data_IF_836648850363
#
_entry.id   IF_836648850363
#
_cell.length_a   1.000
_cell.length_b   1.000
_cell.length_c   1.000
_cell.angle_alpha   90.00
_cell.angle_beta   90.00
_cell.angle_gamma   90.00
#
_symmetry.space_group_name_H-M   'P 1'
#
loop_
_entity.id
_entity.type
_entity.pdbx_description
1 polymer ?
#
# COMPACT_ATOMS: atom_id res chain seq x y z
N UNK A 1 15.69 14.43 20.07
CA UNK A 1 14.76 13.16 20.52
C UNK A 1 14.38 13.12 22.29
N UNK A 2 15.69 13.12 22.74
CA UNK A 2 15.74 13.52 23.94
C UNK A 2 14.70 14.49 25.02
N UNK A 3 15.13 15.63 24.26
CA UNK A 3 13.82 17.04 25.09
C UNK A 3 12.47 16.22 24.70
N UNK A 4 12.25 16.04 23.86
CA UNK A 4 10.54 15.43 23.39
C UNK A 4 10.09 14.10 24.84
N UNK A 5 10.50 13.42 24.91
CA UNK A 5 10.28 12.46 26.04
C UNK A 5 10.16 12.76 27.60
N UNK A 6 11.23 14.25 27.39
CA UNK A 6 11.14 14.63 28.86
C UNK A 6 10.05 15.65 28.97
N UNK A 7 9.76 16.46 28.07
CA UNK A 7 8.40 17.26 28.00
C UNK A 7 6.97 16.07 28.35
N UNK A 8 6.76 15.21 27.89
CA UNK A 8 6.16 13.96 28.23
C UNK A 8 6.04 13.79 29.60
N UNK A 9 7.21 13.33 29.81
CA UNK A 9 6.98 12.84 31.27
C UNK A 9 6.73 14.00 32.86
N UNK A 10 6.67 15.46 32.07
CA UNK A 10 6.60 16.20 32.92
C UNK A 10 5.25 16.20 32.91
N UNK A 11 4.71 16.33 31.60
CA UNK A 11 3.18 16.68 31.86
C UNK A 11 2.63 15.44 31.64
N UNK A 12 2.79 14.05 32.11
CA UNK A 12 2.43 13.20 32.96
C UNK A 12 2.70 13.43 34.52
N UNK A 13 3.82 14.25 35.04
CA UNK A 13 3.84 14.47 36.58
C UNK A 13 2.97 15.70 36.66
N UNK A 14 2.91 16.50 36.11
CA UNK A 14 1.88 17.45 36.40
C UNK A 14 0.18 16.97 36.65
N UNK A 15 -0.03 16.42 35.61
CA UNK A 15 -1.30 15.98 35.93
C UNK A 15 -1.93 15.16 36.80
N UNK A 16 -0.64 14.60 37.69
CA UNK A 16 -0.78 13.57 38.72
C UNK A 16 -0.85 14.22 39.83
N UNK A 17 -0.34 15.93 40.01
CA UNK A 17 -0.09 16.71 41.23
C UNK A 17 -1.86 17.06 41.19
N UNK A 18 -2.13 17.30 40.16
CA UNK A 18 -3.53 18.35 40.05
C UNK A 18 -4.98 17.33 40.44
N UNK A 19 -4.54 15.75 40.62
CA UNK A 19 -5.67 14.95 40.66
C UNK A 19 -6.32 14.51 42.23
N UNK A 20 -5.28 14.56 42.99
CA UNK A 20 -5.14 14.20 44.46
C UNK A 20 -5.65 12.82 44.94
N UNK A 21 -5.40 11.66 44.44
CA UNK A 21 -5.92 10.44 44.20
C UNK A 21 -4.87 9.28 43.35
N UNK A 22 -4.23 8.28 43.67
CA UNK A 22 -3.01 7.93 43.02
C UNK A 22 -3.86 6.65 42.45
N UNK A 23 -4.09 6.69 41.23
CA UNK A 23 -4.67 5.58 40.13
C UNK A 23 -4.27 4.39 40.56
N UNK A 24 -4.34 3.70 40.95
CA UNK A 24 -3.88 2.04 40.65
C UNK A 24 -4.13 1.64 39.05
N UNK A 25 -3.72 1.63 38.37
CA UNK A 25 -3.34 1.33 37.11
C UNK A 25 -4.22 -0.43 36.63
N UNK A 26 -3.52 -1.33 37.97
CA UNK A 26 -3.94 -2.63 37.53
C UNK A 26 -5.00 -3.09 37.91
N UNK A 27 -6.28 -2.53 38.30
CA UNK A 27 -7.97 -2.92 38.27
C UNK A 27 -8.66 -2.19 37.94
N UNK A 28 -8.63 -2.00 36.53
CA UNK A 28 -9.93 -1.31 35.90
C UNK A 28 -9.71 -2.25 34.72
N UNK A 29 -8.59 -3.40 34.70
CA UNK A 29 -9.56 -4.07 33.49
C UNK A 29 -10.13 -5.76 34.15
N UNK A 30 -10.00 -5.70 35.59
CA UNK A 30 -10.67 -6.60 35.97
C UNK A 30 -12.23 -6.34 36.86
N UNK A 31 -12.93 -5.12 37.04
CA UNK A 31 -13.78 -4.21 37.05
C UNK A 31 -15.18 -4.37 36.28
N UNK A 32 -14.50 -4.66 34.96
CA UNK A 32 -15.63 -4.20 33.71
C UNK A 32 -16.38 -5.77 33.45
N UNK A 33 -15.91 -6.88 34.10
CA UNK A 33 -16.52 -8.75 34.14
C UNK A 33 -17.44 -8.63 34.58
N UNK A 34 -18.22 -8.00 35.96
CA UNK A 34 -18.89 -8.27 36.72
C UNK A 34 -20.37 -7.33 36.73
N UNK A 35 -20.51 -6.52 35.64
CA UNK A 35 -21.91 -5.96 35.68
C UNK A 35 -22.26 -6.24 34.23
N UNK A 36 -22.22 -6.76 33.14
CA UNK A 36 -22.90 -7.02 31.97
C UNK A 36 -23.50 -8.69 31.85
N UNK A 37 -24.23 -8.62 32.48
CA UNK A 37 -25.32 -10.26 32.26
C UNK A 37 -26.65 -9.59 30.83
N UNK A 38 -26.58 -8.69 30.61
CA UNK A 38 -27.35 -8.07 29.01
C UNK A 38 -26.26 -8.04 27.88
N UNK A 39 -25.23 -7.79 27.86
CA UNK A 39 -24.49 -7.23 26.71
C UNK A 39 -23.29 -8.72 26.22
N UNK A 40 -23.40 -9.85 27.59
CA UNK A 40 -22.04 -10.84 27.19
C UNK A 40 -21.29 -11.49 26.59
N UNK A 41 -22.62 -11.86 25.06
CA UNK A 41 -22.12 -12.66 23.91
C UNK A 41 -21.16 -12.38 23.19
N UNK A 42 -21.38 -10.60 22.69
CA UNK A 42 -20.97 -10.39 21.22
C UNK A 42 -19.17 -10.04 21.51
N UNK A 43 -18.91 -9.18 23.00
CA UNK A 43 -17.77 -8.91 23.46
C UNK A 43 -17.09 -10.02 23.99
N UNK A 44 -17.64 -11.14 24.52
CA UNK A 44 -16.64 -12.06 24.79
C UNK A 44 -16.28 -13.11 23.58
N UNK A 45 -16.82 -12.91 22.69
CA UNK A 45 -16.43 -13.51 21.05
C UNK A 45 -15.42 -12.67 20.48
N UNK A 46 -15.40 -11.39 20.54
CA UNK A 46 -14.32 -10.52 20.14
C UNK A 46 -13.03 -10.60 20.90
N UNK A 47 -13.10 -10.93 22.54
CA UNK A 47 -11.62 -11.03 22.93
C UNK A 47 -11.18 -12.12 23.09
N UNK A 48 -11.85 -13.15 22.88
CA UNK A 48 -11.43 -14.69 22.38
C UNK A 48 -10.23 -14.55 21.41
N UNK A 49 -10.95 -14.30 20.41
CA UNK A 49 -10.02 -13.75 19.03
C UNK A 49 -9.25 -13.15 18.83
N UNK A 50 -9.10 -12.05 19.41
CA UNK A 50 -7.42 -11.25 20.02
C UNK A 50 -6.45 -12.23 20.79
N UNK A 51 -7.39 -13.07 21.73
CA UNK A 51 -5.80 -13.81 22.19
C UNK A 51 -5.38 -15.66 21.90
N UNK A 52 -6.05 -15.55 21.03
CA UNK A 52 -5.55 -16.76 19.99
C UNK A 52 -5.48 -16.37 18.78
N UNK A 53 -4.26 -15.86 18.16
CA UNK A 53 -3.69 -16.05 16.60
C UNK A 53 -2.80 -17.03 16.78
N UNK A 54 -3.61 -18.33 16.75
CA UNK A 54 -2.41 -19.36 16.42
C UNK A 54 -0.96 -19.17 16.11
N UNK A 55 0.06 -19.31 17.14
CA UNK A 55 1.59 -19.64 16.43
C UNK A 55 1.65 -20.45 15.29
N UNK A 56 2.02 -20.02 14.46
CA UNK A 56 2.44 -20.69 12.85
C UNK A 56 3.06 -21.84 13.76
N UNK A 57 2.56 -23.17 13.12
CA UNK A 57 3.15 -24.41 13.47
C UNK A 57 4.53 -24.76 12.34
N UNK A 58 5.56 -24.29 12.40
CA UNK A 58 6.49 -24.58 11.74
C UNK A 58 6.82 -26.14 11.54
N UNK A 59 6.28 -26.58 10.34
CA UNK A 59 7.49 -28.18 10.06
C UNK A 59 8.47 -27.34 8.83
N UNK A 60 9.33 -27.71 8.48
CA UNK A 60 10.44 -27.54 7.51
C UNK A 60 9.99 -27.73 6.38
N UNK A 61 10.09 -27.00 5.02
CA UNK A 61 10.06 -25.96 4.13
C UNK A 61 8.12 -26.26 3.93
N UNK A 62 7.88 -25.73 5.03
CA UNK A 62 6.30 -25.75 4.50
C UNK A 62 6.60 -23.93 4.82
N UNK A 63 5.50 -22.88 3.86
CA UNK A 63 5.23 -21.68 4.11
C UNK A 63 4.05 -21.60 5.35
N UNK A 64 4.15 -20.89 6.14
CA UNK A 64 2.72 -20.87 7.23
C UNK A 64 1.51 -20.89 6.58
N UNK A 65 0.57 -21.61 6.73
CA UNK A 65 -0.96 -21.06 6.44
C UNK A 65 -1.78 -20.28 7.34
N UNK A 66 -2.03 -19.26 7.26
CA UNK A 66 -2.78 -17.99 8.19
C UNK A 66 -4.60 -18.51 7.55
N UNK A 67 -5.30 -18.54 8.62
CA UNK A 67 -6.86 -18.47 8.13
C UNK A 67 -7.35 -16.97 7.94
N UNK A 68 -7.93 -16.68 7.03
CA UNK A 68 -8.25 -15.79 6.73
C UNK A 68 -10.07 -15.72 6.53
N UNK A 69 -10.74 -15.29 7.67
CA UNK A 69 -12.29 -15.90 7.21
C UNK A 69 -12.43 -16.87 6.87
N UNK A 70 -11.87 -17.95 7.43
CA UNK A 70 -12.36 -19.56 7.33
C UNK A 70 -11.07 -19.91 5.87
N UNK A 71 -10.45 -18.74 4.87
CA UNK A 71 -9.59 -19.62 4.16
C UNK A 71 -8.19 -19.55 4.85
N UNK A 72 -7.43 -21.21 3.91
CA UNK A 72 -6.03 -20.82 4.70
C UNK A 72 -6.00 -20.29 3.55
N UNK A 73 -4.72 -19.42 3.73
CA UNK A 73 -3.51 -18.95 2.57
C UNK A 73 -1.92 -18.69 2.64
N UNK A 74 -1.40 -19.17 1.93
CA UNK A 74 0.32 -19.17 2.27
C UNK A 74 0.24 -17.26 2.62
N UNK A 75 1.03 -17.41 3.23
CA UNK A 75 1.49 -16.16 4.13
C UNK A 75 3.37 -16.42 4.70
N UNK A 76 4.00 -15.17 4.50
CA UNK A 76 5.52 -15.13 5.03
C UNK A 76 5.82 -13.93 5.76
N UNK A 77 5.97 -14.35 7.25
CA UNK A 77 6.22 -12.73 8.21
C UNK A 77 7.81 -12.21 8.25
N UNK A 78 8.01 -11.63 8.88
CA UNK A 78 9.57 -11.41 8.56
C UNK A 78 9.84 -11.91 10.31
N UNK A 79 9.48 -12.78 10.83
CA UNK A 79 10.26 -13.50 11.61
C UNK A 79 10.59 -15.22 10.93
N UNK A 80 10.06 -15.68 9.75
CA UNK A 80 10.16 -16.70 8.74
C UNK A 80 11.19 -16.32 8.54
N UNK A 81 11.17 -15.29 7.62
CA UNK A 81 12.32 -14.72 6.37
C UNK A 81 13.12 -13.62 6.86
N UNK A 82 13.80 -12.95 7.85
CA UNK A 82 14.22 -12.31 8.60
C UNK A 82 15.10 -11.44 7.42
N UNK A 83 15.55 -10.41 7.30
CA UNK A 83 16.87 -9.60 7.15
C UNK A 83 17.65 -10.25 6.78
N UNK A 84 18.15 -11.31 7.56
CA UNK A 84 19.43 -12.19 7.43
C UNK A 84 19.77 -13.07 6.59
N UNK A 85 18.07 -13.67 6.25
CA UNK A 85 17.86 -14.68 5.40
C UNK A 85 17.62 -14.54 3.99
N UNK A 86 17.49 -13.17 3.90
CA UNK A 86 17.04 -12.29 2.73
C UNK A 86 18.26 -12.10 2.35
N UNK A 87 19.19 -11.68 3.16
CA UNK A 87 20.54 -11.21 2.69
C UNK A 87 21.44 -12.32 2.14
N UNK A 88 21.52 -13.30 2.44
CA UNK A 88 22.05 -14.65 2.06
C UNK A 88 21.59 -15.33 0.80
N UNK A 89 20.13 -14.94 0.76
CA UNK A 89 19.20 -15.66 -0.71
C UNK A 89 19.82 -14.65 -1.69
N UNK A 90 20.01 -13.36 -1.50
CA UNK A 90 20.69 -12.41 -2.59
C UNK A 90 22.14 -12.47 -2.42
N UNK A 91 22.94 -12.76 -1.86
CA UNK A 91 23.61 -12.81 -1.69
C UNK A 91 24.97 -13.09 -2.95
N UNK A 92 25.53 -11.97 -3.61
CA UNK A 92 26.25 -11.52 -4.30
C UNK A 92 25.39 -11.03 -5.79
N UNK A 93 24.14 -10.77 -5.72
CA UNK A 93 22.77 -10.06 -6.80
C UNK A 93 23.45 -8.99 -6.74
N UNK A 94 23.44 -8.09 -7.77
CA UNK A 94 22.89 -6.43 -8.13
C UNK A 94 21.90 -6.19 -8.07
N UNK A 95 21.02 -5.69 -7.27
CA UNK A 95 19.77 -5.17 -7.38
C UNK A 95 19.78 -3.79 -8.53
N UNK A 96 19.17 -4.23 -9.41
CA UNK A 96 18.96 -2.86 -10.84
C UNK A 96 17.64 -1.92 -10.73
N UNK A 97 16.95 -1.37 -9.66
CA UNK A 97 16.34 -0.64 -10.04
C UNK A 97 15.76 0.87 -10.95
N UNK A 98 15.03 -0.14 -11.92
CA UNK A 98 14.98 0.72 -12.89
C UNK A 98 13.53 1.55 -13.15
N UNK A 99 13.81 2.97 -13.27
CA UNK A 99 13.02 4.14 -12.79
C UNK A 99 12.98 4.65 -11.37
N UNK A 100 12.91 5.54 -11.16
CA UNK A 100 12.55 6.17 -9.62
C UNK A 100 11.56 7.01 -9.41
N UNK A 101 10.72 6.76 -10.00
CA UNK A 101 9.11 7.54 -10.36
C UNK A 101 8.65 7.86 -8.21
N UNK A 102 7.30 6.54 -8.94
CA UNK A 102 6.44 6.45 -7.77
C UNK A 102 7.50 5.54 -6.79
N UNK A 103 7.22 4.36 -6.70
CA UNK A 103 7.57 3.03 -6.14
C UNK A 103 9.51 3.04 -6.19
N UNK A 104 9.94 3.68 -6.97
CA UNK A 104 11.57 3.66 -6.95
C UNK A 104 12.31 3.48 -5.88
N UNK A 105 11.74 4.93 -5.49
CA UNK A 105 12.63 6.01 -4.71
C UNK A 105 12.52 4.61 -3.07
N UNK A 106 11.14 4.17 -2.57
CA UNK A 106 10.75 3.64 -1.73
C UNK A 106 11.77 2.38 -1.53
N UNK A 107 11.52 1.58 -2.71
CA UNK A 107 11.86 0.00 -2.82
C UNK A 107 13.25 0.26 -2.70
N UNK A 108 14.11 1.31 -3.59
CA UNK A 108 15.53 1.17 -3.75
C UNK A 108 16.08 1.65 -2.24
N UNK A 109 15.48 2.35 -1.79
CA UNK A 109 16.31 3.45 -0.50
C UNK A 109 15.87 2.45 0.11
N UNK A 110 14.93 1.46 0.79
CA UNK A 110 15.10 0.19 1.48
C UNK A 110 15.21 -1.06 1.46
N UNK A 111 15.98 -1.57 0.51
CA UNK A 111 16.71 -2.18 0.17
C UNK A 111 18.14 -1.85 0.27
N UNK A 112 18.94 -0.94 0.38
CA UNK A 112 19.89 -0.16 0.61
C UNK A 112 20.32 0.00 1.85
N UNK A 113 18.94 0.44 2.67
CA UNK A 113 19.30 0.65 4.10
C UNK A 113 19.36 -0.80 4.90
N UNK A 114 18.79 -1.93 4.25
CA UNK A 114 18.67 -3.56 4.61
C UNK A 114 20.35 -4.23 4.52
N UNK A 115 21.28 -3.31 3.79
CA UNK A 115 22.55 -3.42 3.65
C UNK A 115 22.54 -4.35 1.89
N UNK A 116 21.08 -4.33 1.23
CA UNK A 116 21.47 -5.31 -0.20
C UNK A 116 22.29 -4.18 -0.85
N UNK A 117 23.26 -4.85 -1.97
CA UNK A 117 23.82 -4.41 -3.43
C UNK A 117 22.80 -3.84 -4.40
N UNK A 118 22.26 -2.09 -4.24
CA UNK A 118 21.75 -1.30 -5.15
C UNK A 118 22.10 -0.60 -6.03
N UNK A 119 21.71 -0.84 -7.42
CA UNK A 119 22.23 0.24 -8.51
C UNK A 119 20.40 0.85 -8.73
N UNK A 120 20.79 1.93 -9.48
CA UNK A 120 19.41 3.01 -10.12
C UNK A 120 19.85 2.96 -11.27
N UNK A 121 18.85 2.56 -12.30
CA UNK A 121 18.97 2.89 -13.55
C UNK A 121 17.56 4.02 -13.80
N UNK A 122 17.74 5.20 -14.13
CA UNK A 122 17.56 6.54 -14.32
C UNK A 122 17.74 7.78 -15.59
N UNK A 123 16.71 8.24 -16.34
CA UNK A 123 17.05 9.28 -17.68
C UNK A 123 17.01 10.39 -16.46
N UNK A 124 17.54 10.72 -17.61
CA UNK A 124 18.35 12.47 -17.22
C UNK A 124 16.78 13.51 -16.42
N UNK A 125 16.57 14.42 -15.38
CA UNK A 125 15.54 15.14 -15.11
C UNK A 125 14.81 15.20 -13.88
N UNK A 126 14.01 15.61 -13.30
CA UNK A 126 13.80 15.41 -11.70
C UNK A 126 13.69 14.55 -11.50
N UNK A 127 13.77 13.05 -11.74
CA UNK A 127 13.48 11.80 -10.94
C UNK A 127 14.68 11.87 -10.99
N UNK A 128 15.92 11.85 -11.85
CA UNK A 128 17.16 11.54 -11.75
C UNK A 128 17.65 12.61 -10.40
N UNK A 129 17.97 13.92 -10.51
CA UNK A 129 18.03 14.73 -9.92
C UNK A 129 17.56 14.58 -8.20
N UNK A 130 16.26 13.84 -8.20
CA UNK A 130 15.80 13.21 -7.12
C UNK A 130 16.51 12.20 -6.83
N UNK A 131 17.26 11.00 -7.43
CA UNK A 131 18.09 10.19 -7.10
C UNK A 131 19.10 10.79 -6.74
N UNK A 132 19.98 11.62 -6.58
CA UNK A 132 20.97 12.11 -6.64
C UNK A 132 21.07 13.29 -5.50
N UNK A 133 19.77 13.57 -5.13
CA UNK A 133 19.38 13.99 -4.11
C UNK A 133 19.24 12.79 -2.56
N UNK A 134 18.70 12.02 -3.21
CA UNK A 134 18.86 11.03 -2.24
C UNK A 134 20.08 9.96 -1.75
N UNK A 135 21.17 10.29 -2.22
CA UNK A 135 22.19 10.04 -2.46
C UNK A 135 22.96 8.68 -3.20
N UNK A 136 21.92 8.75 -4.19
CA UNK A 136 22.53 7.84 -5.36
C UNK A 136 23.84 8.98 -6.22
N UNK A 137 24.90 7.62 -6.61
CA UNK A 137 26.21 8.66 -7.09
C UNK A 137 26.44 8.14 -8.63
N UNK A 138 26.25 9.32 -9.34
CA UNK A 138 26.57 9.08 -10.96
C UNK A 138 27.74 8.61 -11.47
N UNK A 139 27.70 7.24 -12.40
CA UNK A 139 28.94 6.21 -12.18
C UNK A 139 29.18 5.27 -11.41
N UNK A 140 28.66 5.37 -10.21
CA UNK A 140 28.75 4.36 -8.74
C UNK A 140 27.44 3.55 -8.79
N UNK A 141 26.01 4.28 -8.49
CA UNK A 141 25.16 3.79 -8.18
C UNK A 141 24.60 4.19 -8.73
N UNK A 142 24.01 5.55 -9.66
CA UNK A 142 23.34 5.85 -10.32
C UNK A 142 23.76 5.77 -11.89
N UNK A 143 23.01 4.95 -13.06
CA UNK A 143 22.76 4.97 -14.27
C UNK A 143 21.82 5.26 -14.93
N UNK A 144 22.23 5.20 -16.77
CA UNK A 144 21.06 5.17 -17.32
C UNK A 144 20.65 3.51 -17.59
N UNK A 145 19.43 3.45 -18.12
CA UNK A 145 18.84 2.23 -18.03
C UNK A 145 19.19 0.96 -18.49
N UNK A 146 19.99 1.33 -19.64
CA UNK A 146 20.42 0.23 -20.34
C UNK A 146 21.49 -0.41 -19.37
N UNK A 147 22.42 0.49 -18.77
CA UNK A 147 23.61 0.47 -18.05
C UNK A 147 23.46 -0.22 -16.69
N UNK A 148 22.19 0.23 -16.24
CA UNK A 148 21.90 -0.37 -14.66
C UNK A 148 21.15 -1.86 -15.17
N UNK A 149 20.57 -2.22 -16.40
CA UNK A 149 20.01 -3.56 -16.74
C UNK A 149 21.03 -4.47 -17.15
N UNK A 150 22.03 -3.85 -17.24
CA UNK A 150 23.47 -5.09 -17.69
C UNK A 150 24.43 -4.98 -16.59
N UNK A 151 24.49 -4.35 -15.84
CA UNK A 151 25.15 -4.33 -14.61
C UNK A 151 24.22 -5.30 -13.60
N UNK A 152 23.33 -5.13 -13.44
CA UNK A 152 22.16 -5.83 -12.65
C UNK A 152 22.02 -7.40 -13.05
N UNK A 153 21.67 -7.97 -11.51
CA UNK A 153 21.19 -9.44 -11.73
C UNK A 153 19.76 -10.33 -11.20
N UNK A 154 19.65 -8.94 -10.56
CA UNK A 154 17.89 -8.67 -10.22
C UNK A 154 17.04 -7.12 -10.76
N UNK A 155 16.60 -7.16 -12.22
CA UNK A 155 16.21 -6.09 -12.64
C UNK A 155 14.94 -5.93 -12.48
N UNK A 156 14.96 -4.66 -11.84
CA UNK A 156 13.22 -4.18 -10.61
C UNK A 156 12.50 -3.15 -12.22
N UNK A 157 12.03 -3.59 -12.69
CA UNK A 157 11.17 -2.70 -13.93
C UNK A 157 10.12 -1.78 -13.03
N UNK A 158 10.26 -0.80 -12.23
CA UNK A 158 9.39 0.45 -11.60
C UNK A 158 9.30 1.67 -11.95
N UNK A 159 9.22 1.28 -13.70
CA UNK A 159 8.51 2.73 -14.42
C UNK A 159 7.33 2.32 -14.92
N UNK A 160 6.78 3.44 -14.85
CA UNK A 160 5.29 3.54 -15.30
C UNK A 160 4.71 2.72 -16.37
N UNK A 161 3.68 1.98 -16.57
CA UNK A 161 3.35 0.53 -17.72
C UNK A 161 4.15 0.80 -18.92
N UNK A 162 3.56 2.60 -19.57
CA UNK A 162 4.06 3.28 -20.49
C UNK A 162 5.24 3.50 -21.05
N UNK A 163 6.03 3.56 -20.12
CA UNK A 163 7.33 3.38 -20.06
C UNK A 163 8.29 2.43 -20.01
N UNK A 164 7.62 1.47 -19.33
CA UNK A 164 7.89 -0.39 -19.26
C UNK A 164 7.97 -0.31 -21.02
N UNK A 165 6.81 -0.18 -21.51
CA UNK A 165 6.37 -0.62 -22.90
C UNK A 165 8.01 0.21 -24.01
N UNK A 166 7.82 1.56 -23.68
CA UNK A 166 8.62 2.08 -24.41
C UNK A 166 9.78 1.95 -23.90
N UNK A 167 10.29 1.61 -22.86
CA UNK A 167 11.81 1.07 -22.86
C UNK A 167 12.14 -0.56 -22.88
N UNK A 168 10.94 -1.44 -23.09
CA UNK A 168 11.34 -2.72 -23.28
C UNK A 168 12.31 -3.26 -24.30
N UNK A 169 12.21 -2.68 -25.85
CA UNK A 169 13.09 -2.90 -26.59
C UNK A 169 14.30 -2.79 -26.07
N UNK A 170 14.68 -1.50 -25.52
CA UNK A 170 16.15 -1.22 -24.79
C UNK A 170 16.56 -2.37 -23.90
N UNK A 171 15.94 -2.53 -22.71
CA UNK A 171 16.18 -3.26 -21.69
C UNK A 171 16.11 -4.83 -21.57
N UNK A 172 15.43 -5.63 -22.81
CA UNK A 172 15.27 -6.75 -23.48
C UNK A 172 16.31 -7.56 -23.67
N UNK A 173 17.62 -6.96 -24.86
CA UNK A 173 18.61 -7.68 -24.48
C UNK A 173 19.84 -7.84 -23.58
N UNK A 174 19.64 -6.90 -22.51
CA UNK A 174 20.31 -7.25 -21.28
C UNK A 174 19.80 -8.31 -19.89
N UNK A 175 18.29 -8.85 -20.27
CA UNK A 175 17.77 -10.23 -19.51
C UNK A 175 18.79 -10.97 -20.37
N UNK A 176 19.98 -11.44 -19.75
CA UNK A 176 20.32 -12.77 -20.51
C UNK A 176 20.20 -13.69 -19.45
N UNK A 177 20.45 -15.52 -20.06
CA UNK A 177 20.08 -16.40 -18.82
C UNK A 177 20.63 -16.29 -17.70
N UNK A 178 20.56 -16.30 -16.22
CA UNK A 178 20.12 -16.04 -15.05
C UNK A 178 20.28 -15.50 -14.50
N UNK A 179 19.77 -14.07 -14.96
CA UNK A 179 19.25 -12.95 -14.15
C UNK A 179 17.78 -13.13 -13.60
N UNK A 180 17.43 -12.42 -12.88
CA UNK A 180 15.77 -12.48 -12.37
C UNK A 180 15.29 -11.01 -13.04
N UNK A 181 13.82 -11.09 -13.33
CA UNK A 181 13.16 -10.17 -13.71
C UNK A 181 12.20 -9.52 -12.92
N UNK A 182 12.16 -8.57 -12.47
CA UNK A 182 10.99 -8.47 -11.22
C UNK A 182 10.16 -7.48 -11.58
N UNK A 183 8.85 -7.75 -11.04
CA UNK A 183 7.81 -6.57 -11.68
C UNK A 183 7.10 -5.97 -10.06
N UNK A 184 6.61 -4.98 -10.07
CA UNK A 184 5.73 -4.51 -8.56
C UNK A 184 4.12 -4.42 -8.89
N UNK A 185 4.33 -4.67 -9.77
CA UNK A 185 2.70 -4.85 -10.50
C UNK A 185 2.60 -5.51 -11.41
N UNK A 186 1.82 -6.69 -11.63
CA UNK A 186 1.48 -7.80 -12.63
C UNK A 186 0.82 -7.27 -14.49
N UNK A 187 0.95 -5.55 -14.19
CA UNK A 187 -0.26 -4.81 -15.66
C UNK A 187 1.05 -5.77 -16.81
N UNK A 188 1.86 -5.41 -16.67
CA UNK A 188 2.86 -5.44 -17.87
C UNK A 188 2.79 -7.02 -18.71
N UNK A 189 3.06 -7.90 -17.17
CA UNK A 189 3.05 -9.64 -17.77
C UNK A 189 1.37 -10.19 -18.29
N UNK A 190 0.40 -9.64 -17.01
CA UNK A 190 -1.03 -10.30 -17.40
C UNK A 190 -1.71 -9.64 -18.86
N UNK A 191 -1.59 -8.45 -19.44
CA UNK A 191 -1.57 -7.93 -20.55
C UNK A 191 -0.76 -8.28 -21.70
N UNK A 192 0.07 -8.86 -21.90
CA UNK A 192 1.27 -9.10 -23.00
C UNK A 192 1.15 -9.11 -23.97
N UNK A 193 0.00 -9.06 -24.28
CA UNK A 193 -0.32 -9.44 -25.66
C UNK A 193 -0.92 -7.38 -26.50
N UNK A 194 -0.74 -6.96 -25.17
CA UNK A 194 -1.17 -5.65 -25.64
C UNK A 194 -0.07 -4.70 -25.19
N UNK A 195 0.94 -5.04 -24.33
CA UNK A 195 2.41 -4.47 -23.93
C UNK A 195 3.05 -4.80 -24.60
N UNK A 196 3.32 -5.82 -25.24
CA UNK A 196 4.60 -6.72 -25.88
C UNK A 196 6.34 -6.88 -25.09
N UNK A 197 5.45 -6.56 -23.73
CA UNK A 197 6.28 -7.12 -22.77
C UNK A 197 6.08 -8.67 -22.29
N UNK A 198 6.95 -9.58 -23.09
CA UNK A 198 7.37 -10.85 -23.07
C UNK A 198 8.68 -10.86 -22.68
N UNK A 199 9.01 -12.21 -21.33
CA UNK A 199 9.96 -12.07 -20.89
C UNK A 199 10.87 -13.29 -21.69
N UNK A 200 11.86 -13.52 -21.45
CA UNK A 200 13.29 -14.31 -21.85
C UNK A 200 12.69 -15.63 -21.24
N UNK A 201 13.07 -16.58 -21.75
CA UNK A 201 12.37 -18.31 -21.17
C UNK A 201 13.67 -18.01 -20.29
N UNK A 202 14.89 -17.82 -20.41
CA UNK A 202 15.97 -18.56 -19.73
C UNK A 202 16.12 -17.70 -18.32
N UNK A 203 15.31 -16.73 -18.07
CA UNK A 203 15.77 -15.97 -16.83
C UNK A 203 14.04 -16.27 -15.70
N UNK A 204 14.54 -15.99 -14.47
CA UNK A 204 13.66 -16.10 -13.63
C UNK A 204 12.35 -14.58 -13.44
N UNK A 205 11.07 -14.84 -13.57
CA UNK A 205 10.72 -13.72 -13.30
C UNK A 205 9.52 -13.60 -12.16
N UNK A 206 9.54 -12.98 -10.94
CA UNK A 206 8.81 -12.61 -9.97
C UNK A 206 8.15 -11.50 -9.69
N UNK A 207 6.82 -11.56 -8.58
CA UNK A 207 6.67 -10.00 -8.16
C UNK A 207 6.56 -10.08 -6.74
N UNK A 208 6.59 -9.00 -6.57
CA UNK A 208 6.20 -8.13 -4.72
C UNK A 208 5.20 -6.94 -5.00
N UNK A 209 4.24 -7.06 -4.70
CA UNK A 209 3.43 -5.84 -5.05
C UNK A 209 3.13 -5.10 -3.74
N UNK A 210 3.98 -4.30 -3.19
CA UNK A 210 3.20 -3.15 -1.78
C UNK A 210 1.86 -2.64 -1.62
N UNK A 211 1.14 -3.42 -0.91
CA UNK A 211 -0.25 -2.38 -1.15
C UNK A 211 -0.62 -1.53 -0.66
N UNK A 212 0.15 -0.64 -1.15
CA UNK A 212 0.25 1.29 -0.66
C UNK A 212 1.42 1.64 -1.57
N UNK A 213 1.66 3.30 -1.90
CA UNK A 213 2.12 4.13 -1.99
C UNK A 213 3.87 4.13 -1.89
N UNK A 214 4.48 4.45 -2.70
CA UNK A 214 5.98 4.22 -2.61
C UNK A 214 6.70 5.17 -1.77
N UNK A 215 5.69 6.25 -0.73
CA UNK A 215 5.86 7.04 -0.21
C UNK A 215 5.48 6.30 0.74
N UNK A 216 4.26 5.93 1.51
CA UNK A 216 3.93 5.24 2.46
C UNK A 216 4.82 4.01 2.60
N UNK A 217 4.99 3.74 1.59
CA UNK A 217 6.19 2.15 1.69
C UNK A 217 7.43 2.77 2.72
N UNK A 218 7.90 3.48 1.99
CA UNK A 218 9.88 4.07 2.88
C UNK A 218 9.11 4.97 3.89
N UNK A 219 8.13 5.59 4.11
CA UNK A 219 7.17 6.41 5.50
C UNK A 219 7.19 5.09 6.95
N UNK A 220 6.36 4.04 6.36
CA UNK A 220 6.30 3.15 7.61
C UNK A 220 7.63 2.31 7.63
N UNK A 221 8.96 1.88 6.34
CA UNK A 221 9.34 1.45 6.70
C UNK A 221 10.85 1.98 7.71
N UNK A 222 11.02 3.18 7.83
CA UNK A 222 11.49 4.21 8.69
C UNK A 222 11.14 4.00 10.23
N UNK A 223 9.97 4.00 10.20
CA UNK A 223 9.02 3.92 11.66
C UNK A 223 9.11 2.27 12.60
N UNK A 224 10.11 1.77 11.09
CA UNK A 224 9.94 0.36 11.58
C UNK A 224 8.37 -0.58 11.67
N UNK A 225 7.69 0.17 10.75
CA UNK A 225 6.28 -0.96 10.46
C UNK A 225 6.95 -1.32 8.88
N UNK A 226 5.82 -1.62 8.15
CA UNK A 226 5.68 -2.18 7.24
C UNK A 226 4.34 -2.29 6.12
N UNK A 227 4.84 -1.96 4.95
CA UNK A 227 2.97 -2.34 4.05
C UNK A 227 3.16 -4.05 3.83
N UNK A 228 1.61 -4.42 4.08
CA UNK A 228 1.73 -6.11 3.57
C UNK A 228 2.08 -5.72 1.80
N UNK A 229 2.25 -7.08 1.48
CA UNK A 229 2.87 -6.93 0.14
C UNK A 229 1.98 -8.58 -0.33
N UNK A 230 1.88 -8.57 -1.68
CA UNK A 230 1.25 -9.92 -2.39
C UNK A 230 2.71 -10.20 -3.18
N UNK A 231 2.92 -11.52 -3.18
CA UNK A 231 4.15 -12.12 -4.27
C UNK A 231 3.26 -13.28 -4.97
N UNK A 232 4.35 -13.07 -6.05
CA UNK A 232 4.03 -14.34 -7.07
C UNK A 232 5.50 -14.64 -8.01
N UNK A 233 5.50 -15.80 -7.86
CA UNK A 233 6.81 -16.56 -9.11
C UNK A 233 5.89 -16.82 -10.17
N UNK A 234 6.27 -16.04 -11.48
CA UNK A 234 5.59 -16.19 -12.41
C UNK A 234 6.51 -17.06 -13.55
N UNK A 235 8.21 -17.18 -13.45
CA UNK A 235 8.76 -18.56 -13.84
C UNK A 235 9.82 -18.53 -13.25
N UNK A 236 10.29 -19.93 -13.15
CA UNK A 236 11.44 -20.05 -12.10
C UNK A 236 12.46 -21.13 -12.47
N UNK A 237 13.16 -20.70 -13.13
CA UNK A 237 14.60 -21.41 -14.20
C UNK A 237 15.66 -21.54 -13.29
N UNK A 238 15.88 -21.21 -12.35
CA UNK A 238 17.19 -20.99 -11.09
C UNK A 238 16.60 -22.34 -10.22
N UNK A 239 15.76 -22.55 -9.74
CA UNK A 239 14.69 -23.16 -8.83
C UNK A 239 14.96 -22.53 -7.52
N UNK A 240 15.27 -21.17 -7.68
CA UNK A 240 15.50 -20.19 -6.69
C UNK A 240 14.67 -18.66 -6.33
N UNK A 241 13.55 -18.82 -7.65
CA UNK A 241 13.04 -17.88 -7.44
C UNK A 241 12.08 -17.49 -6.50
N UNK A 242 11.35 -18.20 -5.69
CA UNK A 242 10.64 -18.23 -4.72
C UNK A 242 11.21 -17.72 -3.56
N UNK A 243 12.43 -18.15 -3.10
CA UNK A 243 13.53 -17.35 -2.68
C UNK A 243 13.96 -16.09 -2.75
N UNK A 244 14.10 -15.45 -3.93
CA UNK A 244 14.70 -14.16 -4.26
C UNK A 244 13.49 -13.26 -4.40
N UNK A 245 12.39 -14.09 -4.38
CA UNK A 245 10.68 -13.34 -4.23
C UNK A 245 10.65 -12.86 -2.72
N UNK A 246 10.95 -13.53 -1.97
CA UNK A 246 10.75 -13.65 -0.55
C UNK A 246 11.94 -12.66 0.48
N UNK A 247 12.83 -12.58 -0.18
CA UNK A 247 14.35 -11.75 -0.02
C UNK A 247 13.98 -10.49 -0.38
N UNK A 248 13.36 -10.37 -1.94
CA UNK A 248 12.72 -8.87 -2.30
C UNK A 248 12.01 -8.22 -1.15
N UNK A 249 11.02 -8.53 -0.92
CA UNK A 249 9.78 -8.81 -0.30
C UNK A 249 10.35 -8.12 1.20
N UNK A 250 10.95 -9.14 1.69
CA UNK A 250 11.19 -8.49 3.41
C UNK A 250 12.40 -7.49 3.06
N UNK A 251 13.10 -7.46 2.26
CA UNK A 251 14.01 -6.44 1.66
C UNK A 251 13.36 -4.95 1.29
N UNK A 252 12.35 -4.51 0.74
CA UNK A 252 11.69 -3.19 0.56
C UNK A 252 11.02 -3.28 1.66
N UNK A 253 10.72 -4.20 2.66
CA UNK A 253 10.38 -3.76 4.11
C UNK A 253 8.80 -4.10 4.34
N UNK A 254 8.14 -4.99 3.17
CA UNK A 254 6.96 -5.72 3.60
C UNK A 254 6.52 -6.29 5.23
N UNK A 255 5.07 -6.00 5.49
CA UNK A 255 4.55 -5.91 6.61
C UNK A 255 4.68 -7.60 6.99
N UNK A 256 3.75 -8.14 6.32
CA UNK A 256 4.02 -9.53 5.68
C UNK A 256 3.81 -9.98 4.26
N UNK A 257 4.32 -11.32 3.79
CA UNK A 257 4.09 -11.00 2.35
C UNK A 257 3.00 -12.34 1.95
N UNK A 258 1.75 -12.22 1.27
CA UNK A 258 0.77 -13.26 0.88
C UNK A 258 0.83 -13.51 -0.58
N UNK A 259 0.82 -14.70 -0.57
CA UNK A 259 0.70 -15.59 -1.96
C UNK A 259 -0.12 -15.12 -3.15
N UNK A 260 0.09 -15.00 -4.73
CA UNK A 260 -0.64 -15.12 -5.33
C UNK A 260 -0.33 -15.13 -6.66
N UNK A 261 -0.92 -14.71 -7.60
CA UNK A 261 -0.40 -14.92 -8.97
C UNK A 261 -0.35 -13.38 -9.22
N UNK A 262 0.56 -13.42 -10.75
CA UNK A 262 0.71 -12.24 -11.75
C UNK A 262 -0.89 -11.90 -11.81
N UNK A 263 -1.85 -12.36 -12.22
CA UNK A 263 -2.63 -12.18 -13.21
C UNK A 263 -3.74 -11.81 -11.94
N UNK A 264 -4.05 -12.32 -10.98
CA UNK A 264 -5.14 -11.63 -9.78
C UNK A 264 -4.24 -10.74 -8.88
N UNK A 265 -3.00 -10.24 -9.16
CA UNK A 265 -2.65 -9.13 -8.46
C UNK A 265 -2.80 -8.16 -9.51
N UNK A 266 -2.50 -8.39 -10.39
CA UNK A 266 -2.78 -7.27 -11.43
C UNK A 266 -4.61 -6.84 -11.61
N UNK A 267 -5.62 -7.86 -11.67
CA UNK A 267 -6.39 -7.76 -11.69
C UNK A 267 -7.20 -7.11 -10.46
N UNK A 268 -6.85 -7.70 -9.28
CA UNK A 268 -7.55 -7.36 -7.75
C UNK A 268 -7.18 -5.65 -7.42
N UNK A 269 -5.64 -5.18 -8.08
CA UNK A 269 -4.71 -4.29 -7.81
C UNK A 269 -5.63 -3.22 -8.74
N UNK A 270 -6.19 -3.29 -9.94
CA UNK A 270 -6.74 -2.17 -10.76
C UNK A 270 -8.28 -2.19 -10.07
N UNK A 271 -8.30 -2.82 -9.75
CA UNK A 271 -9.79 -2.88 -9.20
C UNK A 271 -10.33 -2.17 -7.86
N UNK A 272 -9.00 -2.08 -7.69
CA UNK A 272 -9.08 -1.66 -5.91
C UNK A 272 -8.73 0.15 -6.16
N UNK A 273 -7.91 -0.19 -6.80
CA UNK A 273 -7.34 1.80 -7.14
C UNK A 273 -8.58 2.22 -7.91
N UNK A 274 -9.66 1.37 -9.04
CA UNK A 274 -10.65 2.52 -9.15
C UNK A 274 -11.86 2.04 -8.55
N UNK A 275 -12.01 1.26 -7.58
CA UNK A 275 -12.68 1.44 -6.52
C UNK A 275 -12.82 2.04 -5.51
N UNK A 276 -13.14 1.36 -4.16
CA UNK A 276 -12.52 1.72 -3.11
C UNK A 276 -11.37 2.31 -2.22
N UNK A 277 -10.07 2.22 -3.23
CA UNK A 277 -9.04 2.80 -2.51
C UNK A 277 -8.96 4.65 -3.58
N UNK A 278 -9.26 4.61 -4.40
CA UNK A 278 -9.30 5.98 -5.30
C UNK A 278 -10.20 6.59 -5.81
N UNK A 279 -10.72 5.49 -7.17
CA UNK A 279 -11.88 6.18 -7.91
C UNK A 279 -13.63 6.16 -6.90
N UNK A 280 -13.90 5.16 -6.17
CA UNK A 280 -14.94 5.32 -5.70
C UNK A 280 -15.08 5.86 -4.83
N UNK A 281 -14.19 6.32 -3.91
CA UNK A 281 -13.96 6.76 -2.36
C UNK A 281 -14.12 8.70 -3.04
N UNK A 282 -13.68 8.94 -3.72
CA UNK A 282 -13.57 10.00 -4.49
C UNK A 282 -14.81 10.15 -5.39
N UNK A 283 -15.66 9.67 -5.89
CA UNK A 283 -17.11 9.94 -6.12
C UNK A 283 -18.23 9.61 -5.13
N UNK A 284 -17.95 8.92 -4.23
CA UNK A 284 -18.65 8.81 -2.57
C UNK A 284 -18.55 10.17 -2.43
N UNK A 285 -17.31 10.97 -1.91
CA UNK A 285 -17.28 12.29 -1.20
C UNK A 285 -17.66 13.33 -1.90
N UNK A 286 -17.93 13.36 -3.76
CA UNK A 286 -18.48 14.24 -4.37
C UNK A 286 -19.87 14.54 -4.73
N UNK A 287 -20.77 13.27 -4.52
CA UNK A 287 -21.86 13.23 -4.32
C UNK A 287 -22.92 13.27 -3.04
N UNK A 288 -21.81 13.04 -2.03
CA UNK A 288 -22.18 13.33 -0.72
C UNK A 288 -22.41 15.03 -0.58
N UNK A 289 -21.22 15.47 -1.06
CA UNK A 289 -21.01 16.89 -0.53
C UNK A 289 -21.66 17.79 -1.17
N UNK A 290 -22.04 17.14 -2.75
CA UNK A 290 -23.14 18.18 -3.65
C UNK A 290 -24.29 18.18 -3.06
N UNK A 291 -24.53 17.18 -2.44
CA UNK A 291 -25.85 16.91 -2.26
C UNK A 291 -26.43 17.74 -0.46
N UNK A 292 -25.44 17.81 -0.09
CA UNK A 292 -25.53 18.68 1.17
C UNK A 292 -25.55 20.12 0.89
N UNK A 293 -24.62 20.48 -0.11
CA UNK A 293 -24.41 21.73 -0.70
C UNK A 293 -25.95 22.30 -1.65
N UNK A 294 -26.48 21.09 -1.79
CA UNK A 294 -27.82 21.38 -2.96
C UNK A 294 -28.92 21.94 -1.77
N UNK A 295 -28.19 21.21 -0.57
CA UNK A 295 -29.47 21.17 0.97
C UNK A 295 -29.43 22.55 1.64
N UNK A 296 -28.68 23.44 1.36
CA UNK A 296 -28.01 24.77 2.06
C UNK A 296 -26.86 24.23 3.43
N UNK A 297 -26.35 23.17 3.24
CA UNK A 297 -25.08 23.41 4.09
C UNK A 297 -24.46 23.77 3.64
N UNK A 298 -23.15 24.81 4.65
CA UNK A 298 -22.04 25.07 4.37
C UNK A 298 -21.24 24.90 3.63
N UNK A 299 -20.13 25.30 3.14
CA UNK A 299 -18.63 24.16 2.37
C UNK A 299 -18.19 23.97 3.85
N UNK A 300 -18.00 24.14 4.62
CA UNK A 300 -17.64 23.98 5.77
C UNK A 300 -18.27 22.52 6.40
N UNK A 301 -19.13 22.50 6.91
CA UNK A 301 -20.53 21.76 7.49
C UNK A 301 -20.09 20.48 6.60
N UNK A 302 -20.46 20.18 5.25
CA UNK A 302 -20.74 19.51 4.05
C UNK A 302 -18.90 18.85 4.17
N UNK A 303 -18.31 19.74 3.90
CA UNK A 303 -16.85 19.03 4.27
C UNK A 303 -16.48 18.29 5.44
N UNK A 304 -16.72 18.47 6.33
CA UNK A 304 -16.35 18.17 7.28
C UNK A 304 -17.18 16.40 7.98
N UNK A 305 -18.92 16.80 7.68
CA UNK A 305 -19.84 15.54 7.00
C UNK A 305 -19.33 14.44 6.22
N UNK A 306 -18.38 14.83 5.98
CA UNK A 306 -18.02 14.09 4.44
C UNK A 306 -16.56 13.84 4.41
N UNK A 307 -15.56 14.43 4.09
CA UNK A 307 -14.31 13.86 4.49
C UNK A 307 -13.40 14.17 5.59
N UNK A 308 -13.70 15.20 6.35
CA UNK A 308 -12.42 15.25 7.35
C UNK A 308 -12.93 14.46 8.54
N UNK A 309 -13.74 14.23 9.28
CA UNK A 309 -14.09 13.07 9.84
C UNK A 309 -14.08 11.71 9.34
N UNK A 310 -14.18 11.16 8.45
CA UNK A 310 -13.84 10.00 7.85
C UNK A 310 -12.41 9.77 7.80
N UNK A 311 -11.40 10.69 7.24
CA UNK A 311 -9.99 10.46 7.04
C UNK A 311 -9.09 10.57 8.47
N UNK A 312 -9.54 11.93 9.57
CA UNK A 312 -8.76 12.40 10.66
C UNK A 312 -9.67 11.43 11.47
N UNK A 313 -10.86 11.07 11.52
CA UNK A 313 -11.14 10.15 13.41
C UNK A 313 -11.46 8.88 12.12
N UNK A 314 -12.47 8.57 11.80
CA UNK A 314 -13.18 7.06 11.81
C UNK A 314 -12.24 6.36 11.45
N UNK A 315 -11.63 6.54 9.76
CA UNK A 315 -10.44 5.35 9.21
C UNK A 315 -9.74 4.88 9.83
N UNK A 316 -8.50 5.99 10.88
CA UNK A 316 -7.72 4.94 11.58
C UNK A 316 -8.23 4.41 12.54
N UNK A 317 -9.17 4.26 13.44
CA UNK A 317 -10.28 4.11 14.34
C UNK A 317 -10.17 2.24 13.25
N UNK A 318 -10.89 2.39 12.36
CA UNK A 318 -11.71 1.31 11.69
C UNK A 318 -10.28 0.48 11.23
N UNK A 319 -8.89 0.91 10.92
CA UNK A 319 -7.44 0.43 10.83
C UNK A 319 -7.23 0.20 11.66
N UNK A 320 -7.31 0.15 12.90
CA UNK A 320 -6.89 -0.32 14.32
C UNK A 320 -8.09 -1.53 15.23
N UNK A 321 -9.32 -1.24 14.78
CA UNK A 321 -10.11 -2.08 15.78
C UNK A 321 -11.35 -2.54 14.85
N UNK A 322 -11.67 -2.23 13.73
CA UNK A 322 -12.37 -2.58 12.76
C UNK A 322 -13.89 -2.01 12.37
N UNK A 323 -14.66 -2.37 11.99
CA UNK A 323 -15.88 -1.46 11.72
C UNK A 323 -16.44 -1.63 12.13
N UNK A 324 -17.46 -2.60 13.02
CA UNK A 324 -17.83 -3.39 14.10
C UNK A 324 -17.76 -2.54 15.29
N UNK A 325 -16.66 -2.38 15.68
CA UNK A 325 -15.57 -1.74 16.99
C UNK A 325 -16.04 -0.17 16.67
N UNK A 326 -16.24 0.54 15.44
CA UNK A 326 -16.05 1.88 15.52
C UNK A 326 -17.81 1.79 15.83
N UNK A 327 -18.66 1.27 15.03
CA UNK A 327 -20.13 1.68 14.86
C UNK A 327 -20.72 1.24 16.43
N UNK A 328 -19.94 0.15 17.34
CA UNK A 328 -20.29 0.26 18.56
C UNK A 328 -19.77 1.32 19.58
N UNK A 329 -18.60 2.19 19.38
CA UNK A 329 -18.12 3.26 19.80
C UNK A 329 -18.98 4.79 19.21
N UNK A 330 -19.66 4.45 18.70
CA UNK A 330 -20.47 5.69 18.23
C UNK A 330 -21.80 5.92 18.80
N UNK A 331 -22.59 6.82 18.71
CA UNK A 331 -24.25 6.97 19.31
C UNK A 331 -25.02 6.00 19.02
N UNK A 332 -26.10 5.86 19.15
CA UNK A 332 -27.10 5.03 18.87
C UNK A 332 -27.42 5.18 17.97
N UNK A 333 -28.19 6.91 17.71
CA UNK A 333 -28.61 6.73 16.60
C UNK A 333 -27.47 6.81 15.57
N UNK A 334 -26.11 7.14 15.32
CA UNK A 334 -26.02 6.30 14.18
C UNK A 334 -25.22 4.96 14.10
N UNK A 335 -24.86 4.15 14.59
CA UNK A 335 -25.00 2.98 15.03
C UNK A 335 -26.62 2.74 13.98
N UNK A 336 -27.63 2.91 14.41
CA UNK A 336 -28.87 2.20 13.65
C UNK A 336 -29.19 3.14 12.12
N UNK A 337 -28.51 4.28 11.77
CA UNK A 337 -28.76 5.03 10.83
C UNK A 337 -27.47 3.78 9.97
N UNK A 338 -26.29 4.03 9.97
CA UNK A 338 -25.63 3.27 9.52
C UNK A 338 -25.62 2.07 8.94
N UNK A 339 -26.35 1.14 10.06
CA UNK A 339 -26.73 -0.52 9.83
C UNK A 339 -27.35 -0.15 8.70
N UNK A 340 -28.54 0.52 8.84
CA UNK A 340 -29.90 0.89 7.88
C UNK A 340 -29.42 1.30 6.28
N UNK A 341 -28.13 2.12 6.46
CA UNK A 341 -28.36 2.43 5.00
C UNK A 341 -27.05 1.94 4.03
N UNK A 342 -26.33 0.91 5.15
CA UNK A 342 -25.44 -0.27 4.49
C UNK A 342 -26.21 -0.97 3.25
N UNK A 343 -27.02 -1.84 3.40
CA UNK A 343 -28.00 -2.53 2.65
C UNK A 343 -27.71 -1.64 1.10
N UNK A 344 -28.81 -0.29 1.29
CA UNK A 344 -29.17 0.37 -0.14
C UNK A 344 -27.27 1.36 -1.03
N UNK A 345 -26.82 1.09 0.34
CA UNK A 345 -25.27 1.31 -0.45
C UNK A 345 -24.65 0.47 -1.18
N UNK A 346 -24.45 -0.45 -0.50
CA UNK A 346 -24.18 -2.29 -1.09
C UNK A 346 -24.66 -2.19 -2.43
N UNK A 347 -26.44 -2.33 -2.54
CA UNK A 347 -27.41 -2.82 -3.49
C UNK A 347 -26.77 -1.67 -4.89
N UNK A 348 -26.42 -0.31 -4.52
CA UNK A 348 -26.18 0.81 -5.60
C UNK A 348 -25.17 0.38 -6.29
N UNK A 349 -23.93 0.22 -4.90
CA UNK A 349 -22.25 -0.23 -5.59
C UNK A 349 -22.19 -1.24 -6.35
N UNK A 350 -22.58 -2.10 -5.93
CA UNK A 350 -22.33 -3.49 -6.46
C UNK A 350 -22.06 -3.95 -7.78
N UNK A 351 -23.31 -3.65 -8.16
CA UNK A 351 -23.67 -3.72 -9.92
C UNK A 351 -21.93 -2.98 -10.63
N UNK A 352 -22.16 -1.45 -10.04
CA UNK A 352 -20.53 -0.77 -10.91
C UNK A 352 -19.61 -1.50 -10.39
N UNK A 353 -19.07 -2.07 -9.25
CA UNK A 353 -18.50 -2.80 -9.13
C UNK A 353 -17.95 -4.13 -9.75
N UNK A 354 -18.76 -4.74 -10.43
CA UNK A 354 -18.75 -6.09 -11.06
C UNK A 354 -18.26 -5.46 -12.46
N UNK A 355 -19.45 -4.47 -12.74
CA UNK A 355 -18.87 -3.90 -14.48
C UNK A 355 -17.51 -3.76 -14.40
N UNK A 356 -16.58 -2.83 -13.22
CA UNK A 356 -15.41 -2.15 -13.20
C UNK A 356 -14.60 -3.71 -13.47
N UNK A 357 -14.64 -4.30 -12.76
CA UNK A 357 -14.02 -5.92 -12.44
C UNK A 357 -14.50 -6.65 -14.03
N UNK A 358 -15.26 -6.48 -15.07
CA UNK A 358 -15.63 -7.28 -16.09
C UNK A 358 -14.25 -6.07 -17.38
N UNK A 359 -14.44 -4.95 -17.09
CA UNK A 359 -13.71 -4.28 -17.75
C UNK A 359 -12.39 -4.32 -17.46
N UNK A 360 -11.68 -4.56 -16.21
CA UNK A 360 -9.91 -5.10 -15.80
C UNK A 360 -9.96 -6.04 -16.25
N UNK A 361 -10.47 -6.89 -16.03
CA UNK A 361 -10.41 -8.85 -16.24
C UNK A 361 -10.47 -8.87 -17.87
N UNK A 362 -11.35 -8.23 -18.87
CA UNK A 362 -11.05 -8.45 -20.36
C UNK A 362 -9.95 -7.73 -20.73
N UNK A 363 -9.09 -6.62 -19.75
CA UNK A 363 -7.99 -5.76 -20.36
C UNK A 363 -8.79 -4.82 -20.69
N UNK A 364 -9.93 -4.37 -20.91
CA UNK A 364 -10.29 -2.75 -21.81
C UNK A 364 -9.64 -1.85 -20.96
N UNK A 365 -9.85 -1.75 -19.69
CA UNK A 365 -9.64 -0.99 -18.67
C UNK A 365 -7.51 -0.96 -19.02
N UNK A 366 -6.85 -2.01 -19.10
CA UNK A 366 -5.46 -2.05 -19.09
C UNK A 366 -5.39 -1.07 -21.06
N UNK A 367 -6.08 -1.31 -21.62
CA UNK A 367 -6.31 -0.74 -23.16
C UNK A 367 -6.09 0.50 -23.19
N UNK A 368 -7.29 1.24 -22.22
CA UNK A 368 -8.12 2.38 -22.18
C UNK A 368 -6.59 3.32 -21.53
N UNK A 369 -5.70 2.50 -20.35
CA UNK A 369 -4.64 2.90 -19.99
C UNK A 369 -3.08 3.51 -20.93
N UNK A 370 -3.24 2.63 -21.29
CA UNK A 370 -1.63 2.35 -22.51
C UNK A 370 -2.39 3.47 -23.34
N UNK A 371 -3.57 3.25 -24.25
CA UNK A 371 -4.03 4.80 -24.90
C UNK A 371 -4.09 6.18 -24.66
N UNK A 372 -4.42 6.22 -23.72
CA UNK A 372 -4.45 7.33 -23.02
C UNK A 372 -2.75 7.82 -22.54
N UNK A 373 -1.90 6.61 -21.87
CA UNK A 373 -0.19 7.34 -21.65
C UNK A 373 0.34 7.26 -22.76
N UNK A 374 0.12 6.74 -23.93
CA UNK A 374 0.90 7.25 -25.23
C UNK A 374 0.95 8.02 -25.98
N UNK A 375 -0.33 8.90 -25.62
CA UNK A 375 -0.80 10.48 -26.18
C UNK A 375 0.28 10.96 -25.73
N UNK A 376 0.81 12.13 -26.97
CA UNK A 376 2.14 13.15 -26.65
C UNK A 376 1.11 14.33 -25.35
N UNK A 377 0.16 14.74 -25.64
CA UNK A 377 -0.53 15.91 -25.18
C UNK A 377 -0.94 15.04 -23.21
N UNK A 378 -0.61 13.72 -23.06
CA UNK A 378 -1.37 13.25 -21.90
C UNK A 378 -1.10 13.94 -20.33
N UNK A 379 0.29 13.85 -20.73
CA UNK A 379 0.84 15.05 -19.28
C UNK A 379 -0.21 16.34 -19.14
N UNK A 380 -0.18 16.94 -20.12
CA UNK A 380 -1.00 18.43 -20.07
C UNK A 380 -2.50 17.94 -19.64
N UNK A 381 -2.91 16.96 -20.07
CA UNK A 381 -4.45 16.71 -19.89
C UNK A 381 -4.96 16.60 -18.09
N UNK A 382 -3.40 15.71 -18.19
CA UNK A 382 -3.33 15.19 -16.88
C UNK A 382 -3.63 16.04 -15.97
N UNK A 383 -2.61 16.76 -15.92
CA UNK A 383 -2.38 18.23 -15.30
C UNK A 383 -4.00 19.27 -15.35
N UNK A 384 -4.27 19.37 -16.48
CA UNK A 384 -5.54 20.00 -16.27
C UNK A 384 -7.17 19.23 -15.68
N UNK A 385 -6.98 18.07 -15.48
CA UNK A 385 -7.96 17.01 -15.13
C UNK A 385 -7.65 17.32 -13.29
N UNK A 386 -6.17 17.21 -13.06
CA UNK A 386 -5.96 17.35 -11.55
C UNK A 386 -6.02 18.52 -10.94
N UNK A 387 -6.05 19.89 -11.77
CA UNK A 387 -6.02 21.29 -11.87
C UNK A 387 -7.69 21.61 -11.37
N UNK A 388 -8.45 20.71 -12.04
CA UNK A 388 -9.96 20.99 -12.08
C UNK A 388 -10.60 20.47 -10.70
N UNK A 389 -9.83 18.79 -10.46
CA UNK A 389 -10.28 18.28 -8.92
C UNK A 389 -9.92 18.92 -7.92
N UNK A 390 -8.57 20.03 -8.13
CA UNK A 390 -7.63 20.91 -6.85
C UNK A 390 -8.82 22.54 -6.87
N UNK A 391 -9.07 22.77 -8.02
CA UNK A 391 -10.15 23.91 -7.86
C UNK A 391 -11.48 23.57 -7.72
N UNK A 392 -11.94 22.53 -7.25
CA UNK A 392 -13.49 22.31 -7.33
C UNK A 392 -13.60 22.95 -5.42
N UNK A 393 -14.88 23.47 -5.63
CA UNK A 393 -15.00 23.49 -3.93
C UNK A 393 -15.15 22.62 -2.64
N UNK A 394 -15.05 21.58 -3.16
CA UNK A 394 -14.84 20.31 -2.24
C UNK A 394 -13.13 20.10 -2.10
N UNK A 395 -12.10 20.54 -2.89
CA UNK A 395 -10.61 20.53 -2.56
C UNK A 395 -10.80 21.68 -1.83
N UNK A 396 -11.24 23.07 -2.79
CA UNK A 396 -10.59 24.51 -2.04
C UNK A 396 -10.74 24.66 -0.41
N UNK A 397 -12.55 23.78 -0.10
CA UNK A 397 -12.74 24.07 1.49
C UNK A 397 -11.90 22.74 1.96
N UNK A 398 -11.15 21.75 1.64
CA UNK A 398 -10.51 20.93 2.67
C UNK A 398 -8.68 21.89 2.40
N UNK A 399 -8.18 22.97 2.01
CA UNK A 399 -7.08 23.73 2.12
C UNK A 399 -7.79 24.09 3.03
N UNK A 400 -8.47 24.93 3.20
CA UNK A 400 -8.77 25.46 4.29
C UNK A 400 -8.92 25.04 5.42
N UNK A 401 -9.23 24.09 5.89
CA UNK A 401 -10.07 23.11 7.34
C UNK A 401 -8.41 22.70 7.57
N UNK A 402 -7.70 21.85 6.27
CA UNK A 402 -6.39 21.57 6.81
C UNK A 402 -5.71 23.09 7.34
N UNK A 403 -5.59 23.46 6.75
CA UNK A 403 -4.77 25.46 7.41
C UNK A 403 -5.49 25.52 8.74
N UNK A 404 -6.60 25.04 9.20
CA UNK A 404 -7.41 25.59 10.45
C UNK A 404 -6.52 24.82 11.71
N UNK A 405 -6.18 23.23 11.26
CA UNK A 405 -5.94 22.49 12.14
C UNK A 405 -4.59 22.73 13.23
N UNK A 406 -4.88 22.50 14.55
CA UNK A 406 -3.90 23.00 15.53
C UNK A 406 -2.55 22.77 15.15
N UNK A 407 -2.16 21.19 14.57
CA UNK A 407 -0.98 20.56 14.20
C UNK A 407 -0.05 21.23 13.19
N UNK A 408 -0.86 21.96 12.26
CA UNK A 408 -0.27 22.91 11.23
C UNK A 408 0.16 22.10 9.93
N UNK A 409 -0.80 21.30 9.63
CA UNK A 409 -0.15 20.30 8.35
C UNK A 409 -0.34 20.36 7.05
#
# INVERSE_FOLDING_TARGET
MLSFLLLIEERKQKKTKASGTPAKFGRVLDGVFEDAEGAGRTQAHIAVFYKHSPKPNYIDNDMAKMNFGGVEENVVTREEFPVVKALEALKGETIAVLGYGVQGPGQACNLRDNGFHVIVGQRPGKTYEKAVADGWVPGETLFSLEEAAERGTVICMLLSDAAQIQCWPQIKPHLTAGKTLYFSHGFAITWSDRTGIVPPKDIDVILVAPKGSGTSLRTLFVEGRGINSSYAVYQDVSGRALDKTLAIGIGIGSGYLFETTVEREAVSDLTGERGSLMGAIQGLFAAQYEVLREHGHTPSEAFNETVEELTQSLMPLVAQRGMDWMYANCSTTAQRGALDWMGPFHDAVKPVVEKLYDEVKTGREAQRSIDSNSKPDYRVKLEAELKALRESELWQTAVTVRGLRPEGV
#
